data_IF_832449687544
#
_entry.id   IF_832449687544
#
_cell.length_a   1.000
_cell.length_b   1.000
_cell.length_c   1.000
_cell.angle_alpha   90.00
_cell.angle_beta   90.00
_cell.angle_gamma   90.00
#
_symmetry.space_group_name_H-M   'P 1'
#
loop_
_entity.id
_entity.type
_entity.pdbx_description
1 polymer ?
#
# COMPACT_ATOMS: atom_id res chain seq x y z
N UNK A 1 -47.04 -8.01 -23.72
CA UNK A 1 -45.64 -7.46 -23.68
C UNK A 1 -45.03 -8.18 -22.70
N UNK A 2 -44.98 -9.37 -22.17
CA UNK A 2 -43.74 -10.00 -21.56
C UNK A 2 -43.43 -11.50 -22.49
N UNK A 3 -44.03 -11.60 -23.50
CA UNK A 3 -43.86 -12.64 -24.46
C UNK A 3 -42.26 -12.72 -25.66
N UNK A 4 -41.90 -11.13 -25.65
CA UNK A 4 -40.35 -10.83 -26.00
C UNK A 4 -39.48 -11.49 -25.11
N UNK A 5 -39.55 -11.36 -23.89
CA UNK A 5 -38.67 -11.85 -22.83
C UNK A 5 -38.61 -13.46 -23.06
N UNK A 6 -39.62 -14.15 -23.91
CA UNK A 6 -39.51 -15.66 -24.26
C UNK A 6 -39.13 -15.90 -25.08
N UNK A 7 -38.33 -15.60 -25.57
CA UNK A 7 -37.58 -15.28 -27.28
C UNK A 7 -36.31 -15.84 -26.94
N UNK A 8 -35.62 -16.89 -27.20
CA UNK A 8 -34.00 -17.36 -26.77
C UNK A 8 -33.06 -16.23 -26.96
N UNK A 9 -33.37 -14.92 -27.64
CA UNK A 9 -32.05 -13.91 -27.19
C UNK A 9 -32.08 -13.45 -26.45
N UNK A 10 -33.49 -12.98 -25.67
CA UNK A 10 -33.64 -12.46 -24.57
C UNK A 10 -33.18 -13.11 -23.06
N UNK A 11 -33.76 -14.41 -23.38
CA UNK A 11 -33.06 -15.42 -22.29
C UNK A 11 -31.35 -15.75 -22.14
N UNK A 12 -31.04 -15.60 -23.00
CA UNK A 12 -29.78 -15.56 -23.22
C UNK A 12 -29.19 -14.08 -22.31
N UNK A 13 -29.99 -13.20 -23.25
CA UNK A 13 -28.63 -12.07 -22.71
C UNK A 13 -29.70 -11.71 -21.20
N UNK A 14 -30.61 -12.02 -20.82
CA UNK A 14 -31.38 -11.97 -19.20
C UNK A 14 -30.06 -13.24 -18.68
N UNK A 15 -29.64 -13.94 -18.72
CA UNK A 15 -28.65 -15.14 -18.25
C UNK A 15 -27.22 -14.16 -17.97
N UNK A 16 -26.63 -13.80 -19.21
CA UNK A 16 -25.39 -13.05 -19.35
C UNK A 16 -25.31 -11.35 -18.48
N UNK A 17 -26.86 -10.83 -18.20
CA UNK A 17 -26.77 -9.78 -17.21
C UNK A 17 -26.82 -10.49 -15.90
N UNK A 18 -27.45 -11.62 -15.71
CA UNK A 18 -27.32 -12.28 -14.70
C UNK A 18 -25.52 -12.43 -13.63
N UNK A 19 -25.18 -12.73 -14.63
CA UNK A 19 -23.30 -13.27 -14.63
C UNK A 19 -22.96 -12.00 -14.22
N UNK A 20 -22.95 -11.42 -15.01
CA UNK A 20 -22.53 -10.08 -15.18
C UNK A 20 -22.56 -9.03 -13.55
N UNK A 21 -24.00 -9.52 -12.93
CA UNK A 21 -24.46 -8.50 -11.92
C UNK A 21 -23.64 -9.39 -10.98
N UNK A 22 -23.58 -11.08 -10.59
CA UNK A 22 -22.36 -11.60 -9.93
C UNK A 22 -21.36 -11.18 -9.83
N UNK A 23 -20.85 -11.24 -11.05
CA UNK A 23 -19.40 -10.78 -11.14
C UNK A 23 -19.03 -9.72 -10.75
N UNK A 24 -19.48 -9.01 -11.07
CA UNK A 24 -19.50 -7.45 -10.50
C UNK A 24 -19.67 -7.28 -9.15
N UNK A 25 -20.84 -7.93 -8.24
CA UNK A 25 -20.80 -7.89 -6.88
C UNK A 25 -19.26 -8.60 -6.65
N UNK A 26 -18.94 -9.78 -6.89
CA UNK A 26 -17.55 -10.18 -6.49
C UNK A 26 -16.28 -9.54 -7.03
N UNK A 27 -16.18 -8.83 -7.70
CA UNK A 27 -15.41 -7.59 -7.83
C UNK A 27 -15.42 -6.74 -7.43
N UNK A 28 -16.66 -5.64 -7.05
CA UNK A 28 -16.60 -5.12 -5.50
C UNK A 28 -16.15 -5.55 -4.17
N UNK A 29 -16.63 -6.41 -4.08
CA UNK A 29 -16.00 -7.55 -2.63
C UNK A 29 -14.70 -7.75 -2.97
N UNK A 30 -14.17 -8.04 -3.69
CA UNK A 30 -12.18 -7.83 -4.13
C UNK A 30 -12.02 -6.45 -3.42
N UNK A 31 -12.64 -5.45 -4.25
CA UNK A 31 -12.44 -4.12 -4.20
C UNK A 31 -11.89 -3.84 -3.01
N UNK A 32 -13.36 -3.75 -2.07
CA UNK A 32 -12.98 -3.49 -0.72
C UNK A 32 -12.18 -4.15 0.08
N UNK A 33 -11.93 -6.01 -0.26
CA UNK A 33 -11.19 -6.44 0.26
C UNK A 33 -9.49 -5.86 0.17
N UNK A 34 -9.13 -5.62 -0.58
CA UNK A 34 -7.61 -4.78 -1.10
C UNK A 34 -7.59 -3.80 -0.32
N UNK A 35 -9.04 -2.66 -0.30
CA UNK A 35 -8.54 -1.51 0.36
C UNK A 35 -8.57 -1.25 1.89
N UNK A 36 -9.64 -2.42 2.16
CA UNK A 36 -9.18 -3.00 4.12
C UNK A 36 -7.73 -3.31 4.01
N UNK A 37 -7.24 -4.13 3.63
CA UNK A 37 -5.79 -5.12 3.02
C UNK A 37 -4.76 -3.20 3.87
N UNK A 38 -5.04 -2.54 2.73
CA UNK A 38 -4.16 -1.16 2.56
C UNK A 38 -4.61 -0.06 4.04
N UNK A 39 -6.09 -0.24 4.61
CA UNK A 39 -6.04 0.53 5.48
C UNK A 39 -5.71 0.13 6.90
N UNK A 40 -5.71 -1.51 6.65
CA UNK A 40 -5.07 -2.18 8.41
C UNK A 40 -3.32 -1.98 7.86
N UNK A 41 -2.93 -1.66 6.99
CA UNK A 41 -1.15 -1.52 7.18
C UNK A 41 -1.29 -0.14 7.41
N UNK A 42 -1.70 0.94 7.08
CA UNK A 42 -1.82 2.31 7.40
C UNK A 42 -1.97 2.84 8.51
N UNK A 43 -3.24 2.04 9.53
CA UNK A 43 -3.40 2.24 10.77
C UNK A 43 -2.14 1.65 11.82
N UNK A 44 -1.35 0.65 11.17
CA UNK A 44 -0.54 -0.42 11.82
C UNK A 44 0.83 0.69 11.84
N UNK A 45 1.37 1.48 10.54
CA UNK A 45 2.07 2.38 10.47
C UNK A 45 1.94 3.50 11.46
N UNK A 46 0.42 4.03 11.58
CA UNK A 46 0.19 5.34 11.95
C UNK A 46 0.32 4.93 13.61
N UNK A 47 0.03 3.65 14.27
CA UNK A 47 0.08 3.66 15.77
C UNK A 47 1.57 3.20 16.25
N UNK A 48 2.51 2.40 15.29
CA UNK A 48 3.95 2.05 15.18
C UNK A 48 4.50 3.90 15.09
N UNK A 49 4.23 4.64 14.45
CA UNK A 49 4.75 6.13 14.14
C UNK A 49 4.30 7.12 15.57
N UNK A 50 2.95 6.66 16.02
CA UNK A 50 2.50 7.14 17.71
C UNK A 50 3.61 6.84 18.64
N UNK A 51 4.32 5.37 18.26
CA UNK A 51 4.66 4.99 19.54
C UNK A 51 6.30 5.65 19.97
N UNK A 52 6.80 5.23 20.74
CA UNK A 52 8.50 5.91 21.31
C UNK A 52 8.72 5.00 20.74
N UNK A 53 9.88 5.66 19.80
CA UNK A 53 11.07 4.91 19.48
C UNK A 53 11.68 4.39 20.95
N UNK A 54 12.25 2.89 20.16
CA UNK A 54 13.40 2.29 21.00
C UNK A 54 14.91 2.32 20.22
N UNK A 55 15.61 2.38 21.02
CA UNK A 55 16.82 1.96 20.92
C UNK A 55 17.44 0.96 19.76
N UNK A 56 18.15 0.70 18.21
CA UNK A 56 18.35 -0.14 17.60
C UNK A 56 18.97 -1.24 18.77
N UNK A 57 19.77 -1.07 19.83
CA UNK A 57 20.81 -1.95 20.66
C UNK A 57 19.70 -2.61 20.80
N UNK A 58 17.99 -2.16 21.51
CA UNK A 58 16.99 -3.22 21.52
C UNK A 58 16.78 -4.14 20.88
N UNK A 59 17.08 -4.35 19.52
CA UNK A 59 16.52 -5.15 18.87
C UNK A 59 17.26 -6.30 18.86
N UNK A 60 16.68 -7.36 19.29
CA UNK A 60 16.91 -8.90 19.25
C UNK A 60 16.34 -9.52 17.94
N UNK A 61 17.92 -9.57 17.12
CA UNK A 61 17.64 -10.90 16.08
C UNK A 61 16.42 -10.81 15.02
N UNK A 62 15.44 -10.39 15.36
CA UNK A 62 13.92 -10.20 14.68
C UNK A 62 13.29 -9.09 15.08
N UNK A 63 13.35 -7.56 14.24
CA UNK A 63 13.11 -6.72 14.48
C UNK A 63 10.88 -6.95 14.11
N UNK A 64 10.26 -6.76 14.87
CA UNK A 64 8.83 -6.47 14.50
C UNK A 64 8.81 -5.61 13.67
N UNK A 65 7.72 -5.80 12.28
CA UNK A 65 7.17 -5.12 11.56
C UNK A 65 6.86 -3.84 12.20
N UNK A 66 6.89 -2.44 11.40
CA UNK A 66 6.57 -1.05 11.71
C UNK A 66 6.94 -0.95 13.60
N UNK A 67 8.27 -1.45 14.33
CA UNK A 67 8.93 -1.13 14.81
C UNK A 67 9.47 0.39 14.80
N UNK A 68 9.03 1.26 15.61
CA UNK A 68 9.85 2.96 15.49
C UNK A 68 11.11 2.79 16.30
N UNK A 69 11.74 3.28 15.63
CA UNK A 69 13.68 2.97 16.14
C UNK A 69 14.02 5.10 15.98
N UNK A 70 14.91 4.78 17.02
CA UNK A 70 15.60 5.89 17.14
C UNK A 70 17.20 5.52 17.16
N UNK A 71 18.03 6.08 16.57
CA UNK A 71 19.15 6.01 16.55
C UNK A 71 19.72 7.12 16.14
N UNK A 72 21.12 7.41 16.70
CA UNK A 72 22.00 8.54 16.58
C UNK A 72 23.95 7.83 16.36
N UNK A 73 24.29 9.04 15.45
CA UNK A 73 25.31 8.79 14.70
C UNK A 73 25.99 9.90 13.67
N UNK A 74 26.92 9.76 12.70
CA UNK A 74 27.31 10.97 12.35
C UNK A 74 26.67 10.87 10.56
N UNK A 75 26.40 11.58 10.21
CA UNK A 75 25.65 11.88 8.39
C UNK A 75 27.56 11.51 7.70
N UNK A 76 27.95 10.85 7.12
CA UNK A 76 29.32 10.88 5.72
C UNK A 76 28.42 11.34 4.39
N UNK A 77 29.02 12.54 4.48
CA UNK A 77 29.26 13.32 3.03
C UNK A 77 29.75 12.74 2.04
N UNK A 78 31.08 12.21 2.49
CA UNK A 78 32.08 11.54 1.21
C UNK A 78 31.17 10.45 0.02
N UNK A 79 30.47 9.97 0.70
CA UNK A 79 29.43 8.63 0.45
C UNK A 79 28.32 9.24 0.01
N UNK A 80 27.97 10.63 -0.29
CA UNK A 80 26.48 10.88 -0.37
C UNK A 80 26.50 10.82 -2.03
N UNK A 81 24.72 9.71 -2.16
CA UNK A 81 24.52 9.53 -3.56
C UNK A 81 22.87 10.30 -4.17
N UNK A 82 22.94 10.54 -5.32
CA UNK A 82 21.80 11.40 -5.61
C UNK A 82 20.79 10.60 -6.75
N UNK A 83 19.45 9.84 -5.98
CA UNK A 83 18.18 8.95 -6.49
C UNK A 83 18.21 10.06 -7.64
N UNK A 84 18.00 9.24 -8.76
CA UNK A 84 17.19 9.94 -10.20
C UNK A 84 15.76 9.23 -10.22
N UNK A 85 14.88 10.43 -10.89
CA UNK A 85 13.47 9.91 -10.77
C UNK A 85 12.69 9.95 -9.89
N UNK A 86 13.24 10.65 -8.73
CA UNK A 86 12.52 10.79 -7.52
C UNK A 86 11.62 12.32 -7.51
N UNK A 87 10.52 12.56 -8.16
CA UNK A 87 9.81 13.55 -8.04
C UNK A 87 9.74 14.37 -6.18
N UNK A 88 10.33 15.53 -5.94
CA UNK A 88 10.15 16.34 -4.44
C UNK A 88 8.53 17.32 -5.01
N UNK A 89 7.25 16.74 -4.20
CA UNK A 89 6.30 17.64 -4.09
C UNK A 89 5.92 17.93 -5.87
N UNK A 90 5.50 16.64 -6.61
CA UNK A 90 5.31 16.72 -7.75
C UNK A 90 6.50 17.89 -8.90
N UNK A 91 7.61 17.93 -8.59
CA UNK A 91 8.39 18.62 -9.03
C UNK A 91 9.51 17.79 -9.76
N UNK A 92 10.21 17.87 -10.55
CA UNK A 92 11.25 16.88 -11.33
C UNK A 92 12.36 17.48 -10.09
N UNK A 93 12.82 16.30 -9.80
CA UNK A 93 14.05 16.66 -8.92
C UNK A 93 14.56 15.11 -8.60
N UNK A 94 15.78 15.67 -7.57
CA UNK A 94 16.29 14.22 -7.33
C UNK A 94 16.37 14.30 -5.79
N UNK A 95 16.35 12.98 -4.70
CA UNK A 95 16.74 12.50 -3.63
C UNK A 95 18.18 12.89 -3.57
N UNK A 96 18.49 13.49 -2.36
CA UNK A 96 19.41 12.92 -1.73
C UNK A 96 20.00 12.16 -0.57
N UNK A 97 20.60 11.28 -1.38
CA UNK A 97 20.61 10.49 -0.07
C UNK A 97 22.06 9.99 0.90
N UNK A 98 22.11 10.51 2.24
CA UNK A 98 23.50 10.38 3.12
C UNK A 98 23.30 9.52 4.14
N UNK A 99 24.63 9.05 3.22
CA UNK A 99 24.63 7.58 4.43
C UNK A 99 24.70 8.22 6.19
N UNK A 100 23.77 7.43 7.13
CA UNK A 100 24.21 7.67 8.67
C UNK A 100 25.15 7.00 8.91
N UNK A 101 26.64 7.15 9.63
CA UNK A 101 27.29 6.29 9.89
C UNK A 101 26.80 5.67 11.83
N UNK A 102 27.05 4.84 12.11
CA UNK A 102 26.84 4.48 13.53
C UNK A 102 27.81 4.35 14.28
N UNK A 103 28.32 4.73 15.61
CA UNK A 103 29.42 4.60 16.20
C UNK A 103 29.44 3.57 17.16
#
# INVERSE_FOLDING_TARGET
MLALLRTRRWIAFTALVLIAIVAFGLLSRWQWYRANEKQTQRIALEEAAAANPTDLTALVARAPDWKSISVTGTYDRSTQVVVRQRPQDGRNGFWVLTPLMLA
#
